data_IF_674654003583
#
_entry.id   IF_674654003583
#
_cell.length_a   1.000
_cell.length_b   1.000
_cell.length_c   1.000
_cell.angle_alpha   90.00
_cell.angle_beta   90.00
_cell.angle_gamma   90.00
#
_symmetry.space_group_name_H-M   'P 1'
#
loop_
_entity.id
_entity.type
_entity.pdbx_description
1 polymer ?
#
# COMPACT_ATOMS: atom_id res chain seq x y z
N UNK A 1 10.13 7.86 0.15
CA UNK A 1 9.15 8.31 0.32
C UNK A 1 7.68 8.00 -0.50
N UNK A 2 6.57 7.49 0.52
CA UNK A 2 5.63 6.97 -0.78
C UNK A 2 4.90 8.69 -0.95
N UNK A 3 3.90 8.64 -1.77
CA UNK A 3 3.06 9.68 -2.68
C UNK A 3 2.02 9.45 -3.12
N UNK A 4 0.98 10.46 -3.14
CA UNK A 4 -0.23 10.41 -3.83
C UNK A 4 -0.15 9.03 -4.86
N UNK A 5 -1.30 8.43 -5.09
CA UNK A 5 -1.05 7.27 -5.96
C UNK A 5 -0.32 5.91 -5.73
N UNK A 6 0.32 6.06 -4.73
CA UNK A 6 1.40 4.81 -4.47
C UNK A 6 0.83 3.76 -3.84
N UNK A 7 0.84 2.50 -3.72
CA UNK A 7 0.41 1.33 -3.52
C UNK A 7 1.66 1.17 -2.22
N UNK A 8 1.30 0.65 -0.97
CA UNK A 8 1.36 0.64 -0.05
C UNK A 8 1.44 -0.67 0.83
N UNK A 9 1.93 -1.56 1.16
CA UNK A 9 1.73 -2.95 2.28
C UNK A 9 2.03 -2.27 3.62
N UNK A 10 0.72 -2.48 4.56
CA UNK A 10 0.41 -2.24 6.08
C UNK A 10 0.87 -3.33 6.87
N UNK A 11 1.73 -3.16 7.34
CA UNK A 11 2.39 -3.58 8.50
C UNK A 11 1.65 -3.53 9.89
N UNK A 12 0.75 -4.66 10.61
CA UNK A 12 0.46 -4.36 11.93
C UNK A 12 0.99 -5.36 12.66
N UNK A 13 1.72 -5.25 13.62
CA UNK A 13 2.42 -6.36 14.86
C UNK A 13 3.75 -7.09 13.57
N UNK A 14 4.22 -6.31 12.99
CA UNK A 14 5.24 -6.81 12.15
C UNK A 14 4.85 -7.82 11.25
N UNK A 15 3.16 -8.05 10.65
CA UNK A 15 2.83 -8.91 9.64
C UNK A 15 2.21 -8.56 8.62
N UNK A 16 2.36 -8.42 7.66
CA UNK A 16 1.51 -7.97 6.46
C UNK A 16 -0.08 -8.19 6.37
N UNK A 17 -0.63 -6.82 6.70
CA UNK A 17 -2.07 -6.84 7.41
C UNK A 17 -3.22 -7.39 5.72
N UNK A 18 -2.65 -5.51 5.34
CA UNK A 18 -3.42 -5.04 3.87
C UNK A 18 -2.88 -4.25 3.51
N UNK A 19 -3.03 -4.10 1.51
CA UNK A 19 -2.51 -3.26 0.93
C UNK A 19 -3.54 -2.20 1.01
N UNK A 20 -3.01 -0.85 0.77
CA UNK A 20 -3.28 0.70 0.37
C UNK A 20 -2.83 1.65 -0.55
N UNK A 21 -4.18 2.41 -1.12
CA UNK A 21 -3.71 3.00 -1.81
C UNK A 21 -3.81 4.89 -1.34
N UNK A 22 -2.49 5.75 -1.40
CA UNK A 22 -2.74 7.00 -1.15
C UNK A 22 -3.74 7.30 -1.96
N UNK A 23 -4.32 8.09 -1.09
CA UNK A 23 -5.31 8.82 -2.06
C UNK A 23 -5.00 10.59 -1.77
N UNK A 24 -4.62 10.81 -0.46
CA UNK A 24 -4.35 12.27 -0.78
C UNK A 24 -3.39 12.40 1.21
N UNK A 25 -2.27 13.50 0.64
CA UNK A 25 -1.27 13.93 1.81
C UNK A 25 -1.79 15.30 1.76
N UNK A 26 -2.52 15.82 3.21
CA UNK A 26 -2.80 17.53 3.43
C UNK A 26 -1.98 17.39 4.58
N UNK A 27 -1.30 18.77 5.39
CA UNK A 27 -0.44 19.20 6.21
C UNK A 27 -1.68 19.37 6.93
N UNK A 28 -1.13 18.57 8.69
CA UNK A 28 -1.95 18.52 9.99
C UNK A 28 -1.61 19.88 10.40
N UNK A 29 -2.45 20.05 11.80
CA UNK A 29 -2.15 21.30 12.55
C UNK A 29 -0.41 21.41 13.21
N UNK A 30 -0.45 20.29 13.12
CA UNK A 30 1.13 19.86 13.78
C UNK A 30 2.22 19.59 12.69
N UNK A 31 2.95 20.69 13.08
CA UNK A 31 4.36 21.03 11.53
C UNK A 31 4.98 19.31 11.53
N UNK A 32 5.59 19.17 10.38
CA UNK A 32 5.79 18.15 10.08
C UNK A 32 5.13 16.66 10.02
N UNK A 33 3.48 16.78 10.31
CA UNK A 33 3.04 15.76 10.39
C UNK A 33 1.56 15.94 9.31
N UNK A 34 1.23 14.95 9.16
CA UNK A 34 0.08 15.00 7.47
C UNK A 34 -1.29 14.09 8.36
N UNK A 35 -2.41 14.55 7.32
CA UNK A 35 -3.37 13.42 7.05
C UNK A 35 -3.29 13.24 5.89
N UNK A 36 -3.09 11.81 6.29
CA UNK A 36 -2.97 10.70 4.67
C UNK A 36 -4.19 9.74 4.41
N UNK A 37 -4.91 10.02 3.80
CA UNK A 37 -6.15 9.14 3.05
C UNK A 37 -5.57 8.27 2.28
N UNK A 38 -5.72 6.63 2.84
CA UNK A 38 -5.67 5.31 2.83
C UNK A 38 -6.93 4.96 1.78
N UNK A 39 -6.70 4.22 0.86
CA UNK A 39 -8.19 3.39 0.45
C UNK A 39 -7.47 2.20 0.39
N UNK A 40 -8.11 1.32 1.37
CA UNK A 40 -7.78 -0.04 1.22
C UNK A 40 -8.46 -1.04 0.54
N UNK A 41 -7.49 -1.61 0.16
CA UNK A 41 -7.69 -2.57 -0.84
C UNK A 41 -9.01 -3.19 -0.49
N UNK A 42 -9.66 -3.43 0.11
CA UNK A 42 -10.64 -4.81 0.64
C UNK A 42 -11.77 -4.84 -0.02
N UNK A 43 -12.85 -6.01 0.09
CA UNK A 43 -13.58 -6.22 -0.40
C UNK A 43 -14.84 -6.27 1.07
N UNK A 44 -15.77 -4.98 0.79
CA UNK A 44 -15.58 -3.77 0.13
C UNK A 44 -14.23 -2.91 0.32
N UNK A 45 -14.03 -2.11 -0.13
CA UNK A 45 -12.96 -1.31 -0.58
C UNK A 45 -13.18 -0.39 0.96
N UNK A 46 -12.30 0.23 1.64
CA UNK A 46 -12.91 1.31 2.72
C UNK A 46 -11.96 2.31 2.94
N UNK A 47 -12.45 3.39 3.67
CA UNK A 47 -11.32 4.79 3.11
C UNK A 47 -10.94 4.94 4.74
N UNK A 48 -9.68 5.34 4.92
CA UNK A 48 -9.26 5.46 6.10
C UNK A 48 -8.74 6.91 6.45
N UNK A 49 -8.61 7.88 7.00
CA UNK A 49 -7.44 8.46 7.25
C UNK A 49 -6.27 8.95 8.29
N UNK A 50 -5.22 8.83 8.60
CA UNK A 50 -4.16 8.67 9.48
C UNK A 50 -3.46 9.79 9.61
N UNK A 51 -3.11 10.18 10.73
CA UNK A 51 -1.96 11.69 10.95
C UNK A 51 -0.78 10.61 11.04
N UNK A 52 0.34 11.25 9.39
CA UNK A 52 1.02 10.54 10.01
C UNK A 52 2.41 11.49 10.02
N UNK A 53 3.69 11.34 10.59
CA UNK A 53 4.75 12.27 10.31
C UNK A 53 5.45 11.80 8.93
N UNK A 54 6.32 12.37 8.55
CA UNK A 54 7.33 12.38 7.25
C UNK A 54 7.97 10.70 7.50
N UNK A 55 8.35 10.48 8.45
CA UNK A 55 9.67 9.71 8.73
C UNK A 55 8.70 8.18 8.38
N UNK A 56 6.88 8.24 9.33
CA UNK A 56 6.27 6.77 8.65
C UNK A 56 6.19 6.48 7.38
N UNK A 57 5.90 7.96 6.62
CA UNK A 57 5.68 7.54 5.29
C UNK A 57 7.06 7.25 4.29
N UNK A 58 8.47 7.20 4.89
CA UNK A 58 9.50 6.82 4.51
C UNK A 58 9.15 4.99 4.72
N UNK A 59 8.52 4.90 5.95
CA UNK A 59 8.75 3.34 6.12
C UNK A 59 9.39 3.18 7.87
N UNK A 60 9.64 4.25 8.29
CA UNK A 60 9.73 4.02 9.75
C UNK A 60 8.49 3.45 10.58
N UNK A 61 9.13 2.18 11.70
CA UNK A 61 7.94 1.42 12.56
C UNK A 61 7.62 2.31 13.48
N UNK A 62 6.16 2.99 13.19
CA UNK A 62 5.42 3.68 14.64
C UNK A 62 4.57 3.36 15.15
N UNK A 63 3.72 3.35 16.17
CA UNK A 63 2.81 2.77 16.74
C UNK A 63 1.32 4.00 17.15
N UNK A 64 0.71 2.66 16.79
CA UNK A 64 -1.14 3.24 16.62
C UNK A 64 -1.43 2.47 17.99
N UNK A 65 -2.12 3.05 19.11
CA UNK A 65 -2.46 2.74 20.07
C UNK A 65 -2.05 1.36 20.80
N UNK A 66 -0.63 1.34 20.70
CA UNK A 66 0.15 0.40 21.34
C UNK A 66 0.74 -0.94 20.30
N UNK A 67 0.08 -0.75 19.48
CA UNK A 67 0.25 -1.61 18.41
C UNK A 67 1.51 -1.20 16.86
N UNK A 68 3.03 -1.60 16.69
CA UNK A 68 3.59 -1.26 16.01
C UNK A 68 2.92 -1.73 14.45
N UNK A 69 3.24 -0.47 13.68
CA UNK A 69 2.79 -0.08 12.62
C UNK A 69 3.93 0.34 11.45
N UNK A 70 4.02 -0.18 10.35
CA UNK A 70 4.67 -0.30 9.12
C UNK A 70 4.36 0.39 8.04
N UNK A 71 4.78 1.34 7.22
CA UNK A 71 4.65 1.69 5.67
C UNK A 71 5.41 0.69 4.81
N UNK A 72 5.50 0.21 3.50
CA UNK A 72 6.13 -0.55 3.14
C UNK A 72 5.71 -0.20 1.83
N UNK A 73 6.32 0.99 1.14
CA UNK A 73 5.91 1.16 -0.25
C UNK A 73 5.87 -0.26 -1.52
N UNK A 74 5.32 -0.95 -1.89
CA UNK A 74 5.29 -0.91 -3.77
C UNK A 74 5.93 -0.54 -4.86
N UNK A 75 6.69 -1.02 -5.27
CA UNK A 75 7.11 0.14 -6.31
C UNK A 75 5.87 -0.39 -7.80
N UNK A 76 5.42 -0.10 -8.58
CA UNK A 76 4.61 0.15 -10.00
C UNK A 76 6.06 -1.27 -10.64
N UNK A 77 4.71 -1.75 -11.36
CA UNK A 77 5.75 -2.88 -12.24
C UNK A 77 6.18 -2.05 -13.09
N UNK A 78 7.32 -1.62 -14.09
CA UNK A 78 7.65 -1.04 -15.26
C UNK A 78 6.78 -1.70 -16.49
N UNK A 79 6.57 -1.27 -17.05
CA UNK A 79 6.35 -1.90 -18.81
C UNK A 79 6.94 -2.70 -18.91
N UNK A 80 6.99 -4.25 -19.66
CA UNK A 80 7.60 -4.67 -20.84
C UNK A 80 8.29 -3.94 -21.44
N UNK A 81 9.70 -3.72 -21.67
CA UNK A 81 10.18 -3.51 -22.75
C UNK A 81 10.03 -4.14 -24.00
N UNK A 82 10.10 -3.14 -24.87
CA UNK A 82 9.36 -4.09 -26.30
C UNK A 82 10.98 -4.54 -26.66
N UNK A 83 10.98 -6.03 -26.66
CA UNK A 83 12.10 -7.56 -26.76
C UNK A 83 12.10 -8.04 -25.98
N UNK A 84 11.91 -7.68 -24.50
CA UNK A 84 12.22 -8.56 -24.01
C UNK A 84 11.51 -10.10 -23.96
N UNK A 85 12.41 -11.23 -23.71
CA UNK A 85 11.82 -12.27 -23.91
C UNK A 85 10.28 -12.56 -22.77
N UNK A 86 9.55 -13.79 -23.93
CA UNK A 86 8.36 -13.22 -22.55
C UNK A 86 8.83 -13.94 -21.00
N UNK A 87 8.41 -14.09 -19.51
CA UNK A 87 8.82 -14.21 -19.04
C UNK A 87 8.09 -15.84 -18.98
N UNK A 88 9.45 -16.84 -18.79
CA UNK A 88 9.24 -18.27 -18.44
C UNK A 88 8.72 -18.55 -17.44
N UNK A 89 7.55 -18.17 -17.52
CA UNK A 89 6.99 -18.98 -15.93
C UNK A 89 5.96 -19.29 -16.76
N UNK A 90 5.54 -20.85 -16.60
CA UNK A 90 4.73 -21.56 -17.45
C UNK A 90 3.26 -21.00 -15.86
N UNK A 91 2.63 -20.37 -16.63
CA UNK A 91 1.59 -19.78 -15.84
C UNK A 91 0.05 -20.65 -15.92
N UNK A 92 0.05 -21.47 -14.91
CA UNK A 92 -0.99 -22.31 -14.68
C UNK A 92 -1.83 -21.71 -15.33
N UNK A 93 -2.85 -21.65 -16.85
CA UNK A 93 -4.23 -21.03 -16.87
C UNK A 93 -5.14 -22.39 -15.76
N UNK A 94 -5.87 -21.65 -14.91
CA UNK A 94 -7.08 -22.39 -14.13
C UNK A 94 -8.35 -21.71 -14.69
N UNK A 95 -9.35 -22.70 -15.34
CA UNK A 95 -10.31 -22.44 -15.91
C UNK A 95 -11.27 -21.85 -14.45
N UNK A 96 -12.33 -20.54 -14.50
CA UNK A 96 -12.88 -20.31 -13.55
C UNK A 96 -14.01 -20.95 -14.32
N UNK A 97 -14.38 -22.29 -13.25
CA UNK A 97 -15.78 -22.84 -13.18
C UNK A 97 -16.72 -22.17 -12.79
N UNK A 98 -17.73 -21.56 -13.27
CA UNK A 98 -19.10 -21.25 -13.29
C UNK A 98 -19.93 -22.87 -12.53
N UNK A 99 -20.27 -22.46 -11.37
CA UNK A 99 -21.00 -23.52 -10.36
C UNK A 99 -22.53 -22.84 -10.89
N UNK A 100 -22.89 -23.68 -11.54
CA UNK A 100 -24.69 -23.37 -11.48
C UNK A 100 -25.41 -23.94 -10.49
#
# INVERSE_FOLDING_TARGET
MATINDLVLVHLDRKPAFYARINDITPDVKRGWYQVELLVLSLPPQTLVWILEETHLQGEEYTMRGRPVQLTLIPPQAPPQPGSPAPSGKGKVIPLVRKT
#
